data_IF_100348026371
#
_entry.id   IF_100348026371
#
_cell.length_a   1.000
_cell.length_b   1.000
_cell.length_c   1.000
_cell.angle_alpha   90.00
_cell.angle_beta   90.00
_cell.angle_gamma   90.00
#
_symmetry.space_group_name_H-M   'P 1'
#
loop_
_entity.id
_entity.type
_entity.pdbx_description
1 polymer ?
#
# COMPACT_ATOMS: atom_id res chain seq x y z
N UNK A 1 -28.09 13.04 -36.04
CA UNK A 1 -27.04 13.83 -35.73
C UNK A 1 -27.39 14.84 -33.96
N UNK A 2 -26.71 14.50 -32.82
CA UNK A 2 -25.12 13.89 -33.02
C UNK A 2 -25.11 12.53 -32.53
N UNK A 3 -24.61 11.33 -31.95
CA UNK A 3 -24.51 10.54 -31.04
C UNK A 3 -23.06 10.89 -30.32
N UNK A 4 -22.98 11.57 -29.05
CA UNK A 4 -21.16 11.58 -28.72
C UNK A 4 -21.03 10.42 -27.63
N UNK A 5 -20.23 9.52 -27.89
CA UNK A 5 -19.79 8.02 -27.74
C UNK A 5 -18.89 9.13 -26.32
N UNK A 6 -19.10 8.43 -25.19
CA UNK A 6 -18.64 9.41 -24.31
C UNK A 6 -17.94 7.55 -23.77
N UNK A 7 -16.41 7.30 -24.41
CA UNK A 7 -15.95 5.90 -23.50
C UNK A 7 -15.15 6.36 -22.89
N UNK A 8 -15.96 6.73 -21.17
CA UNK A 8 -14.92 7.11 -20.52
C UNK A 8 -13.93 6.04 -20.10
N UNK A 9 -12.67 6.05 -20.62
CA UNK A 9 -11.71 5.38 -19.99
C UNK A 9 -12.11 4.50 -18.61
N UNK A 10 -12.70 3.63 -17.87
CA UNK A 10 -12.07 2.53 -16.52
C UNK A 10 -11.04 2.47 -16.06
N UNK A 11 -9.87 2.76 -15.52
CA UNK A 11 -8.69 3.14 -16.01
C UNK A 11 -8.74 1.85 -14.04
N UNK A 12 -8.62 0.63 -14.84
CA UNK A 12 -8.77 -0.78 -13.73
C UNK A 12 -6.67 -0.32 -13.56
N UNK A 13 -6.81 -0.09 -12.75
CA UNK A 13 -5.23 -0.75 -11.87
C UNK A 13 -5.02 -1.82 -11.25
N UNK A 14 -4.42 -2.73 -12.13
CA UNK A 14 -4.32 -3.83 -11.28
C UNK A 14 -2.89 -4.23 -10.51
N UNK A 15 -3.12 -4.53 -9.13
CA UNK A 15 -1.40 -4.07 -8.41
C UNK A 15 -1.39 -5.97 -7.77
N UNK A 16 -0.37 -6.29 -8.45
CA UNK A 16 0.12 -7.61 -8.34
C UNK A 16 1.63 -7.74 -6.89
N UNK A 17 1.14 -8.09 -5.67
CA UNK A 17 1.96 -8.14 -4.81
C UNK A 17 2.62 -9.62 -4.46
N UNK A 18 3.89 -10.04 -4.96
CA UNK A 18 4.76 -10.62 -4.84
C UNK A 18 5.58 -11.14 -3.53
N UNK A 19 5.39 -11.76 -2.48
CA UNK A 19 6.18 -11.81 -1.83
C UNK A 19 7.39 -12.69 -1.91
N UNK A 20 8.40 -11.94 -2.88
CA UNK A 20 9.78 -12.24 -2.58
C UNK A 20 10.54 -11.92 -1.40
N UNK A 21 11.02 -12.81 -0.26
CA UNK A 21 11.68 -12.89 0.85
C UNK A 21 13.18 -12.43 0.91
N UNK A 22 13.22 -11.38 -0.13
CA UNK A 22 14.42 -10.75 0.38
C UNK A 22 14.21 -9.58 1.46
N UNK A 23 15.37 -10.41 2.61
CA UNK A 23 14.94 -9.50 3.88
C UNK A 23 15.52 -8.08 4.42
N UNK A 24 14.49 -7.05 4.23
CA UNK A 24 14.85 -5.77 4.34
C UNK A 24 14.97 -5.39 5.78
N UNK A 25 15.80 -5.05 6.00
CA UNK A 25 16.39 -4.33 7.43
C UNK A 25 15.64 -3.08 7.35
N UNK A 26 15.16 -3.19 8.46
CA UNK A 26 14.31 -1.81 8.99
C UNK A 26 14.04 -1.87 10.30
N UNK A 27 14.81 -0.44 10.74
CA UNK A 27 14.30 -0.06 12.13
C UNK A 27 13.32 0.48 12.42
N UNK A 28 12.92 0.91 13.90
CA UNK A 28 11.74 1.51 14.16
C UNK A 28 12.25 2.90 14.61
N UNK A 29 11.69 3.38 14.06
CA UNK A 29 11.90 5.20 14.32
C UNK A 29 10.49 5.67 14.93
N UNK A 30 10.97 6.30 15.95
CA UNK A 30 10.11 7.47 16.84
C UNK A 30 10.35 8.69 16.06
N UNK A 31 9.36 9.25 15.86
CA UNK A 31 9.23 11.14 15.64
C UNK A 31 8.37 11.98 15.65
N UNK A 32 8.35 12.47 15.78
CA UNK A 32 7.23 13.93 16.05
C UNK A 32 6.85 14.60 14.70
N UNK A 33 5.80 14.29 14.40
CA UNK A 33 5.00 14.91 12.97
C UNK A 33 4.80 16.27 13.11
N UNK A 34 4.25 16.67 12.04
CA UNK A 34 3.93 18.59 12.11
C UNK A 34 2.79 18.87 13.16
N UNK A 35 2.17 17.87 13.13
CA UNK A 35 0.94 17.80 14.73
C UNK A 35 1.13 17.81 16.03
N UNK A 36 2.56 17.44 15.74
CA UNK A 36 2.95 17.25 17.01
C UNK A 36 2.90 15.66 17.66
N UNK A 37 2.53 14.85 16.99
CA UNK A 37 2.17 13.40 17.51
C UNK A 37 3.21 12.62 17.42
N UNK A 38 3.48 12.17 18.58
CA UNK A 38 4.06 11.18 18.16
C UNK A 38 3.94 9.41 17.45
N UNK A 39 4.59 9.23 15.80
CA UNK A 39 4.40 9.08 15.11
C UNK A 39 5.62 7.32 15.56
N UNK A 40 5.48 6.21 15.14
CA UNK A 40 6.11 5.06 15.00
C UNK A 40 6.10 4.22 13.91
N UNK A 41 6.76 4.37 13.28
CA UNK A 41 7.61 3.59 12.01
C UNK A 41 8.18 2.66 12.13
N UNK A 42 8.21 1.50 11.37
CA UNK A 42 9.42 0.57 10.82
C UNK A 42 9.67 1.32 9.23
N UNK A 43 10.81 1.52 9.33
CA UNK A 43 11.08 2.18 7.69
C UNK A 43 12.84 2.04 7.91
N UNK A 44 13.44 1.82 6.84
CA UNK A 44 14.88 1.69 6.28
C UNK A 44 14.90 3.25 6.03
N UNK A 45 16.51 3.73 6.57
CA UNK A 45 17.07 5.17 6.54
C UNK A 45 17.72 4.82 5.16
N UNK A 46 17.08 5.87 4.02
CA UNK A 46 17.92 5.47 2.61
C UNK A 46 18.93 6.91 2.64
N UNK A 47 18.86 7.65 3.31
CA UNK A 47 19.60 8.83 3.01
C UNK A 47 19.33 10.05 4.19
N UNK A 48 20.37 11.30 3.68
CA UNK A 48 20.10 12.29 4.98
C UNK A 48 20.78 13.42 4.29
N UNK A 49 20.27 14.33 3.72
CA UNK A 49 20.53 15.67 3.61
C UNK A 49 20.13 16.86 4.16
N UNK A 50 21.08 17.92 4.38
CA UNK A 50 20.28 19.71 4.76
C UNK A 50 19.68 18.95 6.40
N UNK A 51 19.65 18.45 7.37
CA UNK A 51 18.92 18.11 8.27
C UNK A 51 17.56 17.47 7.83
N UNK A 52 16.89 16.48 7.31
CA UNK A 52 16.28 15.79 6.75
C UNK A 52 16.60 14.63 6.85
N UNK A 53 16.06 13.41 7.01
CA UNK A 53 15.92 12.28 6.73
C UNK A 53 15.03 11.33 5.79
N UNK A 54 15.37 10.70 4.49
CA UNK A 54 13.84 9.82 4.36
C UNK A 54 14.45 8.91 4.25
N UNK A 55 13.09 8.44 4.50
CA UNK A 55 12.75 7.04 5.50
C UNK A 55 11.90 6.06 4.43
N UNK A 56 12.40 5.30 3.96
CA UNK A 56 11.47 4.03 3.20
C UNK A 56 10.83 3.09 4.14
N UNK A 57 9.43 3.35 3.88
CA UNK A 57 8.59 2.34 4.74
C UNK A 57 8.38 0.85 4.06
N UNK A 58 7.94 -0.05 4.92
CA UNK A 58 7.41 -1.04 4.21
C UNK A 58 6.44 -1.01 3.20
N UNK A 59 5.87 -0.14 3.29
CA UNK A 59 4.64 0.16 1.68
C UNK A 59 5.75 0.35 0.49
N UNK A 60 6.48 0.71 0.74
CA UNK A 60 8.42 1.40 -0.54
C UNK A 60 7.59 2.55 -0.44
N UNK A 61 6.59 3.41 0.08
CA UNK A 61 6.67 5.31 0.51
C UNK A 61 8.03 6.11 1.08
N UNK A 62 8.29 6.46 0.63
CA UNK A 62 9.38 7.54 1.04
C UNK A 62 8.97 8.74 1.68
N UNK A 63 8.87 8.24 3.48
CA UNK A 63 8.43 9.55 4.10
C UNK A 63 9.79 10.19 4.55
N UNK A 64 9.74 11.88 4.35
CA UNK A 64 10.89 12.51 4.58
C UNK A 64 10.29 13.55 6.07
N UNK A 65 11.18 13.56 6.63
CA UNK A 65 10.85 14.03 8.43
C UNK A 65 12.37 14.64 8.22
N UNK A 66 12.37 15.93 9.46
CA UNK A 66 13.46 16.22 9.89
C UNK A 66 13.75 15.59 10.64
N UNK A 67 15.54 15.77 10.56
CA UNK A 67 16.58 14.49 11.41
C UNK A 67 16.37 14.99 13.41
N UNK A 68 15.80 16.24 13.17
CA UNK A 68 15.68 16.68 14.64
C UNK A 68 14.34 16.70 14.76
N UNK A 69 13.56 16.13 14.00
CA UNK A 69 12.58 15.20 14.33
C UNK A 69 12.59 14.15 14.72
N UNK A 70 13.29 13.16 14.88
CA UNK A 70 13.37 11.55 14.94
C UNK A 70 13.77 11.61 17.14
N UNK A 71 13.25 11.01 16.98
CA UNK A 71 13.25 11.12 18.54
C UNK A 71 14.24 10.35 19.36
N UNK A 72 13.67 8.96 18.80
CA UNK A 72 14.60 7.48 19.02
C UNK A 72 14.26 6.26 17.50
N UNK A 73 15.33 5.56 17.69
CA UNK A 73 15.95 4.96 16.45
C UNK A 73 16.12 3.81 17.15
N UNK A 74 15.55 2.80 16.94
CA UNK A 74 15.72 1.28 17.34
C UNK A 74 16.27 0.48 16.35
N UNK A 75 17.29 -0.08 16.36
CA UNK A 75 17.39 -1.53 15.46
C UNK A 75 16.54 -2.63 15.81
N UNK A 76 15.31 -2.80 14.85
CA UNK A 76 14.42 -3.81 14.72
C UNK A 76 15.26 -4.73 13.64
N UNK A 77 14.68 -5.86 14.03
CA UNK A 77 14.68 -6.62 12.34
C UNK A 77 13.53 -6.44 11.45
N UNK A 78 13.50 -7.57 10.34
CA UNK A 78 12.67 -6.76 9.21
C UNK A 78 11.36 -6.97 10.21
N UNK A 79 10.15 -6.39 9.35
CA UNK A 79 9.24 -6.45 9.73
C UNK A 79 8.14 -7.48 9.64
N UNK A 80 7.84 -8.56 10.38
CA UNK A 80 6.78 -9.48 10.47
C UNK A 80 6.11 -9.60 8.78
N UNK A 81 6.45 -10.39 8.11
CA UNK A 81 5.56 -10.31 6.30
C UNK A 81 4.11 -9.84 7.13
N UNK A 82 3.76 -8.78 6.64
CA UNK A 82 2.04 -8.69 6.44
C UNK A 82 1.42 -9.99 5.90
N UNK A 83 0.71 -11.22 6.50
CA UNK A 83 -0.06 -11.92 6.45
C UNK A 83 -1.10 -11.39 5.20
N UNK A 84 -1.98 -12.68 3.97
CA UNK A 84 -2.93 -12.27 3.59
C UNK A 84 -3.86 -11.57 4.12
N UNK A 85 -4.24 -11.62 5.46
CA UNK A 85 -4.99 -10.75 5.99
C UNK A 85 -5.11 -9.88 6.55
N UNK A 86 -3.63 -9.49 7.09
CA UNK A 86 -3.67 -8.08 7.38
C UNK A 86 -3.43 -7.01 5.65
N UNK A 87 -2.83 -7.89 4.59
CA UNK A 87 -2.83 -7.56 3.57
C UNK A 87 -4.50 -6.72 2.98
N UNK A 88 -5.21 -7.01 3.30
CA UNK A 88 -6.62 -7.07 2.96
C UNK A 88 -7.13 -5.92 3.63
N UNK A 89 -6.73 -5.77 5.06
CA UNK A 89 -7.28 -4.92 5.66
C UNK A 89 -6.71 -3.73 5.67
N UNK A 90 -5.19 -3.72 5.28
CA UNK A 90 -4.61 -2.67 4.95
C UNK A 90 -5.27 -1.95 3.43
N UNK A 91 -5.59 -2.57 2.65
CA UNK A 91 -6.22 -2.33 1.22
C UNK A 91 -7.19 -2.14 1.02
N UNK A 92 -8.13 -2.80 2.33
CA UNK A 92 -9.52 -2.02 2.75
C UNK A 92 -9.60 -0.57 3.11
N UNK A 93 -8.53 -0.01 4.06
CA UNK A 93 -8.25 0.60 4.84
C UNK A 93 -7.65 2.25 3.64
N UNK A 94 -7.25 1.80 2.79
CA UNK A 94 -6.59 2.40 1.89
C UNK A 94 -7.19 3.05 0.80
N UNK A 95 -8.33 1.97 0.35
CA UNK A 95 -9.20 2.60 -0.67
C UNK A 95 -10.70 1.97 -0.62
N UNK A 96 -10.88 1.98 0.66
CA UNK A 96 -12.55 1.80 0.88
C UNK A 96 -12.77 0.16 0.68
N UNK A 97 -13.55 -0.61 1.18
CA UNK A 97 -14.16 -2.21 1.36
C UNK A 97 -14.52 -2.15 0.54
N UNK A 98 -15.46 -1.37 -0.26
CA UNK A 98 -16.68 -0.74 -1.54
C UNK A 98 -15.95 -1.51 -2.96
N UNK A 99 -14.92 -0.66 -2.66
CA UNK A 99 -13.94 -0.50 -3.68
C UNK A 99 -12.48 -1.20 -4.64
N UNK A 100 -12.62 -2.48 -2.97
CA UNK A 100 -11.61 -3.53 -3.59
C UNK A 100 -12.00 -4.84 -3.55
N UNK A 101 -11.51 -5.66 -4.52
CA UNK A 101 -12.13 -7.21 -4.86
C UNK A 101 -10.76 -7.86 -4.36
N UNK A 102 -10.47 -8.99 -3.74
CA UNK A 102 -9.42 -9.83 -3.72
C UNK A 102 -9.56 -11.04 -3.85
N UNK A 103 -8.64 -11.45 -4.76
CA UNK A 103 -7.87 -13.32 -4.83
C UNK A 103 -6.95 -13.38 -4.29
N UNK A 104 -7.25 -14.52 -3.13
CA UNK A 104 -5.75 -15.24 -2.93
C UNK A 104 -5.37 -16.35 -3.60
N UNK A 105 -4.42 -16.61 -3.74
CA UNK A 105 -3.67 -17.45 -4.31
C UNK A 105 -2.58 -17.96 -3.26
N UNK A 106 -2.00 -19.05 -3.56
CA UNK A 106 -1.15 -20.25 -2.71
C UNK A 106 -0.21 -19.17 -2.07
N UNK A 107 0.65 -18.05 -2.63
CA UNK A 107 1.64 -17.48 -2.64
C UNK A 107 1.18 -15.85 -2.90
N UNK A 108 0.07 -15.09 -3.31
CA UNK A 108 0.39 -13.91 -3.52
C UNK A 108 -1.45 -13.68 -2.62
N UNK A 109 -1.45 -12.19 -2.84
CA UNK A 109 -3.06 -11.57 -2.85
C UNK A 109 -3.11 -10.71 -4.08
N UNK A 110 -3.75 -10.83 -5.07
CA UNK A 110 -4.48 -9.80 -5.96
C UNK A 110 -5.43 -9.22 -5.75
N UNK A 111 -4.80 -7.85 -6.18
CA UNK A 111 -5.92 -6.96 -5.32
C UNK A 111 -6.45 -5.91 -6.76
N UNK A 112 -7.72 -5.71 -7.43
CA UNK A 112 -8.45 -5.29 -7.91
C UNK A 112 -9.52 -4.37 -7.27
N UNK A 113 -8.62 -2.55 -7.28
CA UNK A 113 -9.12 -1.65 -6.93
C UNK A 113 -10.03 -1.11 -8.02
N UNK A 114 -11.22 -0.55 -7.89
CA UNK A 114 -12.19 0.01 -8.26
C UNK A 114 -12.16 1.34 -8.39
N UNK A 115 -12.85 2.41 -9.33
CA UNK A 115 -12.88 3.54 -9.45
C UNK A 115 -14.78 3.91 -8.60
N UNK A 116 -15.37 2.96 -8.54
CA UNK A 116 -16.68 2.96 -8.10
C UNK A 116 -17.42 1.84 -7.66
N UNK A 117 -18.70 1.71 -7.52
CA UNK A 117 -19.21 0.45 -7.27
C UNK A 117 -19.54 0.07 -8.71
N UNK A 118 -19.48 -1.62 -8.67
CA UNK A 118 -19.89 -2.41 -9.48
C UNK A 118 -21.55 -2.63 -9.58
N UNK A 119 -21.96 -2.92 -10.35
CA UNK A 119 -23.64 -3.36 -10.87
C UNK A 119 -23.28 -5.01 -10.89
N UNK A 120 -23.86 -5.84 -10.80
CA UNK A 120 -24.00 -7.04 -10.75
C UNK A 120 -23.85 -8.20 -11.54
N UNK A 121 -23.53 -7.06 -12.89
CA UNK A 121 -22.75 -7.80 -14.45
C UNK A 121 -21.17 -7.47 -14.57
N UNK A 122 -20.86 -6.25 -13.73
CA UNK A 122 -19.85 -5.51 -13.89
C UNK A 122 -19.22 -6.80 -12.38
N UNK A 123 -19.81 -6.95 -10.73
CA UNK A 123 -19.60 -7.77 -10.36
C UNK A 123 -19.25 -9.13 -10.63
N UNK A 124 -20.15 -10.09 -12.05
CA UNK A 124 -19.71 -10.82 -12.23
C UNK A 124 -18.44 -11.56 -13.04
N UNK A 125 -18.23 -10.25 -13.67
CA UNK A 125 -16.92 -9.78 -14.63
C UNK A 125 -15.46 -9.73 -13.94
N UNK A 126 -15.65 -8.48 -12.67
CA UNK A 126 -14.59 -8.66 -11.68
C UNK A 126 -14.15 -9.87 -11.22
N UNK A 127 -14.96 -10.92 -10.34
CA UNK A 127 -14.48 -12.27 -10.36
C UNK A 127 -13.88 -13.37 -10.99
N UNK A 128 -14.46 -12.70 -12.32
CA UNK A 128 -13.73 -14.17 -13.41
C UNK A 128 -12.59 -13.49 -13.96
N UNK A 129 -12.12 -12.43 -13.83
CA UNK A 129 -10.95 -11.78 -13.85
C UNK A 129 -9.97 -12.36 -12.98
N UNK A 130 -10.17 -11.96 -11.67
CA UNK A 130 -9.72 -12.32 -10.58
C UNK A 130 -9.55 -13.64 -10.64
N UNK A 131 -9.87 -14.23 -11.26
CA UNK A 131 -9.86 -15.84 -10.86
C UNK A 131 -8.85 -16.36 -12.17
N UNK A 132 -8.74 -15.68 -13.16
CA UNK A 132 -8.01 -15.78 -14.07
C UNK A 132 -6.30 -15.18 -13.74
N UNK A 133 -6.35 -14.32 -13.08
CA UNK A 133 -4.76 -13.59 -12.80
C UNK A 133 -3.91 -13.95 -11.81
#
# INVERSE_FOLDING_TARGET
MQIFNRNLFAATALLIVTFGSDFCIADEFIYVDEAGDRITTQARLIGTRQGFSALERWDGQVQIVPTSAIVDRKPTGDPDPIDVTGMKDVMGKLFGEENVRFQETAHSLVVLVLDGELDKTGESRSRLFLKQA
#
